data_IF_980055069998
#
_entry.id   IF_980055069998
#
_cell.length_a   1.000
_cell.length_b   1.000
_cell.length_c   1.000
_cell.angle_alpha   90.00
_cell.angle_beta   90.00
_cell.angle_gamma   90.00
#
_symmetry.space_group_name_H-M   'P 1'
#
loop_
_entity.id
_entity.type
_entity.pdbx_description
1 polymer ?
#
# COMPACT_ATOMS: atom_id res chain seq x y z
N UNK A 1 -27.38 36.81 15.17
CA UNK A 1 -26.54 36.85 13.50
C UNK A 1 -26.40 35.58 12.99
N UNK A 2 -26.65 35.11 12.42
CA UNK A 2 -26.26 33.52 11.76
C UNK A 2 -25.76 33.23 10.16
N UNK A 3 -24.68 32.66 10.33
CA UNK A 3 -23.67 32.63 9.70
C UNK A 3 -23.75 31.38 8.90
N UNK A 4 -24.52 31.58 7.52
CA UNK A 4 -24.62 30.70 6.36
C UNK A 4 -23.13 29.71 6.12
N UNK A 5 -23.74 28.24 6.67
CA UNK A 5 -22.65 27.14 5.90
C UNK A 5 -23.32 26.81 4.94
N UNK A 6 -22.40 26.94 3.62
CA UNK A 6 -22.95 26.74 2.51
C UNK A 6 -21.83 25.12 2.16
N UNK A 7 -22.47 24.06 2.13
CA UNK A 7 -21.54 22.81 1.86
C UNK A 7 -21.11 23.08 0.99
N UNK A 8 -19.70 22.82 0.43
CA UNK A 8 -19.34 22.52 -1.16
C UNK A 8 -19.33 20.99 -1.65
N UNK A 9 -20.04 20.52 -1.80
CA UNK A 9 -19.76 19.28 -2.99
C UNK A 9 -19.35 19.91 -3.83
N UNK A 10 -18.09 19.73 -4.34
CA UNK A 10 -17.06 19.74 -5.88
C UNK A 10 -17.36 18.57 -6.33
N UNK A 11 -18.25 18.29 -7.47
CA UNK A 11 -18.38 17.16 -8.43
C UNK A 11 -17.56 18.05 -9.39
N UNK A 12 -16.55 16.92 -9.80
CA UNK A 12 -15.44 16.70 -10.56
C UNK A 12 -16.12 16.36 -12.15
N UNK A 13 -16.42 17.13 -13.02
CA UNK A 13 -17.35 16.81 -14.77
C UNK A 13 -16.01 16.60 -15.54
N UNK A 14 -15.12 15.12 -15.87
CA UNK A 14 -14.29 14.77 -16.73
C UNK A 14 -14.89 15.45 -18.12
N UNK A 15 -14.73 16.12 -18.98
CA UNK A 15 -15.27 15.89 -20.61
C UNK A 15 -14.52 15.44 -21.19
N UNK A 16 -14.31 14.26 -22.01
CA UNK A 16 -13.57 13.48 -22.65
C UNK A 16 -13.93 14.05 -24.46
N UNK A 17 -12.48 15.32 -24.75
CA UNK A 17 -12.06 15.28 -26.05
C UNK A 17 -11.95 14.05 -26.89
N UNK A 18 -12.02 13.52 -27.98
CA UNK A 18 -11.00 12.51 -28.43
C UNK A 18 -10.64 12.82 -29.56
N UNK A 19 -9.22 13.42 -29.93
CA UNK A 19 -8.77 13.25 -30.95
C UNK A 19 -7.56 12.78 -31.45
N UNK A 20 -7.45 12.12 -32.37
CA UNK A 20 -6.87 10.67 -32.70
C UNK A 20 -5.01 11.59 -33.28
N UNK A 21 -4.04 11.18 -33.11
CA UNK A 21 -3.07 11.03 -33.75
C UNK A 21 -2.08 11.90 -32.59
N UNK A 22 -1.31 10.58 -32.25
CA UNK A 22 0.15 11.74 -31.04
C UNK A 22 -0.04 10.97 -29.82
N UNK A 23 1.17 10.06 -29.44
CA UNK A 23 1.56 9.85 -28.30
C UNK A 23 2.22 10.78 -27.26
N UNK A 24 0.93 11.32 -26.75
CA UNK A 24 2.06 12.61 -25.50
C UNK A 24 1.32 11.32 -24.17
N UNK A 25 2.42 11.01 -23.44
CA UNK A 25 2.32 11.23 -22.07
C UNK A 25 1.49 12.37 -21.29
N UNK A 26 0.22 12.35 -21.54
CA UNK A 26 -0.90 13.15 -21.09
C UNK A 26 -0.45 13.28 -19.53
N UNK A 27 0.35 14.13 -19.06
CA UNK A 27 0.58 14.62 -17.59
C UNK A 27 -0.49 14.94 -16.92
N UNK A 28 -0.73 14.19 -15.74
CA UNK A 28 -2.04 14.47 -15.20
C UNK A 28 -2.12 15.19 -13.84
N UNK A 29 -2.54 16.47 -13.93
CA UNK A 29 -2.64 17.38 -12.86
C UNK A 29 -3.20 16.87 -11.88
N UNK A 30 -2.94 17.44 -10.56
CA UNK A 30 -3.29 17.20 -9.10
C UNK A 30 -3.08 19.22 -8.83
N UNK A 31 -4.15 19.45 -7.58
CA UNK A 31 -3.94 20.03 -6.63
C UNK A 31 -3.17 19.92 -5.48
N UNK A 32 -2.28 20.21 -5.29
CA UNK A 32 -1.35 20.40 -3.65
C UNK A 32 -1.62 21.58 -3.12
N UNK A 33 -1.83 20.73 -1.70
CA UNK A 33 -2.29 22.33 -0.35
C UNK A 33 -0.22 22.61 0.19
N UNK A 34 -0.30 23.36 0.19
CA UNK A 34 1.29 24.20 0.00
C UNK A 34 0.65 25.33 1.29
N UNK A 35 1.16 25.76 2.14
CA UNK A 35 0.89 26.64 3.50
C UNK A 35 -0.06 27.43 3.48
N UNK A 36 -1.34 26.42 2.90
CA UNK A 36 -3.10 27.09 2.50
C UNK A 36 -3.21 27.12 1.49
N UNK A 37 -2.40 27.41 0.60
CA UNK A 37 -2.72 27.66 -0.97
C UNK A 37 -2.45 26.25 -1.64
N UNK A 38 -3.72 26.17 -2.39
CA UNK A 38 -3.89 24.91 -3.82
C UNK A 38 -2.67 25.68 -4.96
N UNK A 39 -1.87 25.01 -5.32
CA UNK A 39 -0.96 24.65 -6.36
C UNK A 39 -1.06 23.46 -7.69
N UNK A 40 -1.01 23.76 -8.79
CA UNK A 40 -1.37 22.55 -9.99
C UNK A 40 0.16 22.34 -10.14
N UNK A 41 0.38 20.54 -10.10
CA UNK A 41 1.47 19.85 -10.26
C UNK A 41 1.15 18.85 -11.10
N UNK A 42 1.97 18.84 -12.03
CA UNK A 42 2.13 17.62 -12.69
C UNK A 42 2.28 16.23 -11.98
N UNK A 43 1.84 15.33 -12.42
CA UNK A 43 1.61 13.96 -11.86
C UNK A 43 1.76 12.96 -12.86
N UNK A 44 2.11 11.72 -12.00
CA UNK A 44 1.65 10.64 -12.86
C UNK A 44 0.89 9.56 -11.79
N UNK A 45 -0.03 9.39 -12.47
CA UNK A 45 -0.36 7.61 -11.71
C UNK A 45 0.59 6.85 -12.30
N UNK A 46 0.24 5.03 -11.32
CA UNK A 46 1.16 4.18 -10.96
C UNK A 46 0.28 3.32 -12.39
N UNK A 47 -0.79 4.13 -12.82
CA UNK A 47 -1.63 3.37 -14.02
C UNK A 47 -0.93 4.32 -15.19
N UNK A 48 -0.31 3.32 -16.34
CA UNK A 48 0.50 3.75 -17.49
C UNK A 48 1.24 4.04 -17.63
N UNK A 49 2.72 3.22 -17.30
CA UNK A 49 3.76 3.60 -17.97
C UNK A 49 3.52 2.78 -19.05
N UNK A 50 3.84 3.42 -20.31
CA UNK A 50 4.01 2.68 -21.36
C UNK A 50 4.94 1.59 -21.72
N UNK A 51 5.94 1.78 -20.92
CA UNK A 51 7.22 0.68 -20.56
C UNK A 51 6.87 -0.26 -19.24
N UNK A 52 6.03 -0.39 -18.73
CA UNK A 52 5.97 -1.74 -17.54
C UNK A 52 5.33 -2.79 -17.93
N UNK A 53 5.55 -3.67 -18.77
CA UNK A 53 4.47 -4.58 -18.54
C UNK A 53 4.69 -5.36 -16.78
N UNK A 54 3.61 -5.17 -16.31
CA UNK A 54 3.06 -6.25 -15.22
C UNK A 54 3.05 -7.44 -15.38
N UNK A 55 3.95 -8.27 -14.40
CA UNK A 55 3.77 -10.05 -14.79
C UNK A 55 2.60 -9.93 -13.32
N UNK A 56 1.55 -10.72 -13.93
CA UNK A 56 0.02 -10.98 -13.18
C UNK A 56 0.62 -12.28 -12.12
N UNK A 57 1.70 -13.18 -12.66
CA UNK A 57 2.31 -13.99 -11.92
C UNK A 57 3.78 -14.36 -11.06
N UNK A 58 3.50 -13.36 -10.17
CA UNK A 58 4.59 -13.94 -9.11
C UNK A 58 4.26 -14.79 -7.83
N UNK A 59 4.78 -15.67 -7.73
CA UNK A 59 5.10 -16.16 -6.37
C UNK A 59 5.71 -15.74 -5.44
N UNK A 60 4.53 -15.50 -4.56
CA UNK A 60 5.32 -15.21 -3.06
C UNK A 60 5.33 -16.48 -1.95
N UNK A 61 6.88 -16.47 -1.55
CA UNK A 61 7.14 -17.43 -0.33
C UNK A 61 6.50 -17.43 0.96
N UNK A 62 6.83 -17.98 1.96
CA UNK A 62 6.04 -17.88 3.13
C UNK A 62 6.13 -16.58 4.30
N UNK A 63 7.37 -15.73 4.00
CA UNK A 63 7.75 -14.58 4.29
C UNK A 63 7.28 -13.48 3.33
N UNK A 64 6.81 -13.36 1.85
CA UNK A 64 6.33 -12.18 1.15
C UNK A 64 7.53 -12.16 0.27
N UNK A 65 8.50 -12.39 0.46
CA UNK A 65 9.65 -12.61 -0.54
C UNK A 65 9.42 -13.07 -2.12
N UNK A 66 10.18 -12.86 -3.18
CA UNK A 66 9.45 -13.15 -3.87
C UNK A 66 10.60 -14.69 -4.41
N UNK A 67 9.39 -16.01 -5.05
CA UNK A 67 10.18 -17.19 -4.55
C UNK A 67 10.89 -17.70 -5.67
N UNK A 68 11.09 -17.01 -6.94
CA UNK A 68 11.76 -17.40 -7.63
C UNK A 68 13.37 -17.39 -8.00
N UNK A 69 13.75 -16.26 -7.00
CA UNK A 69 15.39 -16.05 -6.66
C UNK A 69 15.46 -16.49 -4.90
N UNK A 70 16.22 -16.95 -5.14
CA UNK A 70 17.03 -17.48 -4.05
C UNK A 70 17.96 -17.50 -3.53
N UNK A 71 18.54 -16.94 -2.21
CA UNK A 71 19.91 -17.09 -2.04
C UNK A 71 20.36 -17.61 -0.27
N UNK A 72 21.41 -17.29 0.06
CA UNK A 72 21.42 -18.15 1.18
C UNK A 72 20.75 -17.41 2.38
N UNK A 73 20.20 -18.49 2.92
CA UNK A 73 19.10 -18.11 3.66
C UNK A 73 19.89 -18.21 5.43
N UNK A 74 19.65 -17.21 6.30
CA UNK A 74 19.81 -17.11 7.67
C UNK A 74 19.07 -17.56 8.72
N UNK A 75 17.37 -17.35 8.57
CA UNK A 75 16.48 -17.80 9.25
C UNK A 75 15.81 -16.43 9.77
N UNK A 76 16.49 -15.04 9.65
CA UNK A 76 16.35 -13.87 9.93
C UNK A 76 16.12 -12.90 8.68
N UNK A 77 15.84 -12.24 8.77
CA UNK A 77 15.39 -10.99 7.90
C UNK A 77 17.12 -10.45 8.01
N UNK A 78 17.32 -9.90 6.54
CA UNK A 78 19.04 -8.94 6.60
C UNK A 78 18.78 -7.86 5.01
N UNK A 79 19.99 -7.29 4.96
CA UNK A 79 20.02 -6.83 3.78
C UNK A 79 20.92 -7.64 3.32
N UNK A 80 21.00 -7.34 1.72
CA UNK A 80 21.92 -7.77 0.23
C UNK A 80 21.90 -6.76 -0.35
N UNK A 81 22.91 -6.69 -1.20
CA UNK A 81 23.11 -5.30 -2.40
C UNK A 81 23.43 -6.60 -3.63
N UNK A 82 22.32 -7.02 -4.35
CA UNK A 82 22.44 -7.86 -5.96
C UNK A 82 22.18 -6.73 -7.06
N UNK A 83 22.90 -6.75 -7.96
CA UNK A 83 23.42 -6.41 -9.06
C UNK A 83 23.53 -5.04 -8.90
N UNK A 84 24.01 -4.70 -8.01
CA UNK A 84 23.82 -2.64 -7.21
C UNK A 84 22.51 -2.69 -6.73
N UNK A 85 21.57 -3.09 -6.40
CA UNK A 85 20.47 -3.00 -5.83
C UNK A 85 20.43 -3.53 -4.32
N UNK A 86 19.87 -2.86 -3.51
CA UNK A 86 19.83 -3.00 -2.31
C UNK A 86 18.41 -3.88 -1.69
N UNK A 87 18.45 -4.33 -1.06
CA UNK A 87 17.23 -5.56 -1.24
C UNK A 87 17.52 -6.19 0.59
N UNK A 88 15.99 -6.28 1.02
CA UNK A 88 15.61 -7.35 1.66
C UNK A 88 16.04 -8.71 1.73
N UNK A 89 16.29 -9.45 2.15
CA UNK A 89 16.23 -10.66 2.00
C UNK A 89 15.59 -11.52 3.51
N UNK A 90 14.61 -12.23 2.98
CA UNK A 90 13.69 -13.40 3.71
C UNK A 90 14.42 -14.17 4.59
N UNK A 91 13.74 -14.63 5.61
CA UNK A 91 14.33 -15.98 6.36
C UNK A 91 14.59 -17.12 6.07
N UNK A 92 14.32 -17.02 4.20
CA UNK A 92 14.26 -18.09 3.14
C UNK A 92 15.19 -18.29 2.42
N UNK A 93 15.47 -16.69 2.30
CA UNK A 93 16.94 -16.46 1.38
C UNK A 93 16.11 -15.51 -0.11
N UNK A 94 14.81 -15.23 -0.10
CA UNK A 94 13.99 -14.26 -0.74
C UNK A 94 14.48 -13.15 -0.88
N UNK A 95 14.39 -12.42 -1.96
CA UNK A 95 14.58 -10.84 -1.97
C UNK A 95 12.88 -10.42 -1.69
N UNK A 96 12.66 -8.93 -1.23
CA UNK A 96 11.91 -8.78 -0.26
C UNK A 96 11.88 -7.63 -0.41
N UNK A 97 10.71 -7.12 -1.05
CA UNK A 97 10.01 -5.51 -0.96
C UNK A 97 9.18 -5.20 0.32
N UNK A 98 9.27 -5.12 1.43
CA UNK A 98 8.50 -4.12 2.45
C UNK A 98 7.35 -3.41 1.85
N UNK A 99 6.51 -4.37 1.78
CA UNK A 99 4.97 -3.59 1.49
C UNK A 99 3.77 -3.40 2.74
N UNK A 100 4.20 -2.40 3.60
CA UNK A 100 3.29 -1.95 5.10
C UNK A 100 2.64 -0.81 5.52
N UNK A 101 1.63 -1.54 6.48
CA UNK A 101 0.65 -0.32 6.94
C UNK A 101 1.56 0.09 8.62
N UNK A 102 1.81 1.11 8.43
CA UNK A 102 1.29 1.87 10.56
C UNK A 102 0.18 1.50 10.59
N UNK A 103 0.18 1.18 12.12
CA UNK A 103 -0.36 1.43 13.29
C UNK A 103 -1.69 0.51 12.96
N UNK A 104 -1.54 -0.44 12.77
CA UNK A 104 -2.37 -2.03 12.67
C UNK A 104 -2.66 -2.60 13.56
N UNK A 105 -3.03 -1.42 14.57
CA UNK A 105 -3.78 -1.71 16.19
C UNK A 105 -5.39 -1.63 16.45
N UNK A 106 -5.81 -1.77 17.00
CA UNK A 106 -7.00 -1.58 17.78
C UNK A 106 -7.17 -0.45 18.56
N UNK A 107 -6.41 0.63 18.74
CA UNK A 107 -6.59 1.94 19.29
C UNK A 107 -7.17 3.03 18.96
N UNK A 108 -7.90 2.73 17.37
CA UNK A 108 -8.45 3.62 16.83
C UNK A 108 -9.98 2.73 16.43
N UNK A 109 -10.32 1.58 16.91
CA UNK A 109 -11.46 1.12 16.86
C UNK A 109 -12.03 1.26 18.04
N UNK A 110 -13.41 1.35 18.35
CA UNK A 110 -14.50 0.89 19.45
C UNK A 110 -13.93 -0.59 19.69
N UNK A 111 -13.19 -0.63 20.98
CA UNK A 111 -13.22 -2.05 21.46
C UNK A 111 -14.62 -2.76 21.82
N UNK A 112 -15.36 -1.74 22.06
CA UNK A 112 -17.03 -2.75 22.48
C UNK A 112 -17.31 -3.39 21.24
N UNK A 113 -17.00 -3.11 19.76
CA UNK A 113 -17.41 -3.50 18.41
C UNK A 113 -16.20 -5.16 17.90
N UNK A 114 -15.06 -5.16 18.69
CA UNK A 114 -14.53 -6.54 18.81
C UNK A 114 -15.15 -7.48 18.75
N UNK A 115 -15.61 -7.89 20.02
CA UNK A 115 -16.11 -9.18 20.06
C UNK A 115 -17.36 -9.63 19.29
N UNK A 116 -17.94 -8.64 18.95
CA UNK A 116 -19.22 -8.68 18.21
C UNK A 116 -19.10 -8.65 16.57
N UNK A 117 -17.76 -8.60 15.65
CA UNK A 117 -17.41 -8.74 14.89
C UNK A 117 -16.28 -9.59 14.25
N UNK A 118 -15.60 -9.71 15.64
CA UNK A 118 -14.42 -10.81 15.29
C UNK A 118 -14.16 -12.07 16.08
N UNK A 119 -15.56 -12.21 17.23
CA UNK A 119 -15.35 -12.64 18.57
C UNK A 119 -14.35 -12.40 19.71
N UNK A 120 -13.05 -12.15 19.31
CA UNK A 120 -12.28 -11.76 19.81
C UNK A 120 -11.16 -10.84 19.30
N UNK A 121 -9.67 -10.75 20.17
CA UNK A 121 -8.60 -9.95 19.44
C UNK A 121 -8.00 -11.17 18.23
N UNK A 122 -8.01 -12.35 18.11
CA UNK A 122 -7.50 -13.01 17.50
C UNK A 122 -8.44 -13.32 16.21
N UNK A 123 -9.43 -13.18 16.16
CA UNK A 123 -10.47 -13.49 15.27
C UNK A 123 -9.87 -11.86 14.09
N UNK A 124 -10.18 -10.95 15.28
CA UNK A 124 -9.45 -9.69 14.87
C UNK A 124 -8.29 -9.64 13.82
N UNK A 125 -7.45 -10.18 14.43
CA UNK A 125 -5.93 -10.22 13.77
C UNK A 125 -5.86 -11.41 12.26
N UNK A 126 -6.57 -12.34 12.83
CA UNK A 126 -6.68 -13.07 11.64
C UNK A 126 -7.37 -12.50 10.44
N UNK A 127 -8.61 -11.97 10.67
CA UNK A 127 -9.25 -11.25 9.66
C UNK A 127 -8.54 -10.17 8.88
N UNK A 128 -7.50 -9.12 9.56
CA UNK A 128 -6.70 -7.94 9.24
C UNK A 128 -6.15 -8.86 8.50
N UNK A 129 -4.90 -9.90 9.02
CA UNK A 129 -4.24 -10.15 8.68
C UNK A 129 -4.79 -10.97 6.65
N UNK A 130 -5.56 -11.54 6.78
CA UNK A 130 -6.14 -11.85 5.35
C UNK A 130 -6.58 -10.37 4.52
N UNK A 131 -7.18 -9.60 5.35
CA UNK A 131 -7.46 -8.21 4.29
C UNK A 131 -6.17 -7.93 4.07
N UNK A 132 -5.18 -7.73 4.46
CA UNK A 132 -3.98 -6.91 4.01
C UNK A 132 -2.92 -7.35 3.02
N UNK A 133 -2.80 -9.38 3.42
CA UNK A 133 -2.54 -10.30 2.29
C UNK A 133 -3.12 -9.95 0.98
N UNK A 134 -4.63 -10.08 0.90
CA UNK A 134 -5.17 -9.85 -0.30
C UNK A 134 -5.39 -8.67 -0.91
N UNK A 135 -4.73 -7.73 -0.47
CA UNK A 135 -4.61 -6.06 -1.46
C UNK A 135 -2.78 -5.75 -1.57
N UNK A 136 -1.97 -7.27 -1.09
CA UNK A 136 -0.49 -7.02 -1.43
C UNK A 136 0.35 -6.69 -0.59
N UNK A 137 -0.10 -6.38 0.51
CA UNK A 137 0.63 -5.82 1.83
C UNK A 137 1.19 -6.78 2.46
N UNK A 138 2.53 -7.15 2.99
CA UNK A 138 3.05 -7.97 3.56
C UNK A 138 3.63 -8.19 4.86
N UNK A 139 3.68 -6.55 5.59
CA UNK A 139 4.42 -6.02 6.50
C UNK A 139 3.91 -5.16 7.40
N UNK A 140 3.67 -5.61 8.73
CA UNK A 140 3.65 -4.46 9.82
C UNK A 140 4.43 -3.32 10.35
N UNK A 141 4.01 -2.51 9.74
CA UNK A 141 4.98 -1.39 10.51
C UNK A 141 4.63 -0.48 11.41
N UNK A 142 5.34 0.43 11.82
CA UNK A 142 5.50 1.14 13.49
C UNK A 142 3.96 0.93 14.03
N UNK A 143 4.22 1.25 15.30
CA UNK A 143 2.79 1.24 16.30
C UNK A 143 1.51 0.19 16.17
N UNK A 144 2.09 -0.96 15.08
CA UNK A 144 1.10 -2.42 14.72
C UNK A 144 1.05 -3.17 16.56
N UNK A 145 -0.09 -3.85 16.64
CA UNK A 145 -0.26 -4.87 17.60
C UNK A 145 0.64 -6.42 17.27
N UNK A 146 1.98 -6.10 17.28
CA UNK A 146 2.65 -7.19 16.47
C UNK A 146 2.89 -8.60 17.45
N UNK A 147 2.72 -8.17 18.61
CA UNK A 147 1.82 -9.26 19.84
C UNK A 147 0.59 -10.78 19.05
N UNK A 148 -0.40 -9.63 18.96
CA UNK A 148 -1.03 -10.05 18.62
C UNK A 148 -1.02 -10.80 17.38
N UNK A 149 -0.59 -10.75 16.24
CA UNK A 149 -0.12 -10.99 14.50
C UNK A 149 1.08 -12.03 14.92
N UNK A 150 1.99 -12.35 15.88
CA UNK A 150 2.61 -13.06 16.07
C UNK A 150 2.06 -14.41 16.75
N UNK A 151 1.74 -15.56 15.31
CA UNK A 151 1.18 -16.75 15.23
C UNK A 151 2.41 -17.86 14.88
#
# INVERSE_FOLDING_TARGET
MVGDRRNRLSIVLTALCINSAGMLCLGEDAQVLDRGKWHARSVQTVGTPACVTLSDNITLGQYGGIAETKIAATGFFRTERIDGKWWFIDPEGHPFISVGLCSVNHSGVDMGLVPSLFDNQSGWAEATSKLLKSHGFNTLGCWSDWRTFRR
#
